data_IF_697508001485
#
_entry.id   IF_697508001485
#
_cell.length_a   1.000
_cell.length_b   1.000
_cell.length_c   1.000
_cell.angle_alpha   90.00
_cell.angle_beta   90.00
_cell.angle_gamma   90.00
#
_symmetry.space_group_name_H-M   'P 1'
#
loop_
_entity.id
_entity.type
_entity.pdbx_description
1 polymer ?
#
# COMPACT_ATOMS: atom_id res chain seq x y z
N UNK A 1 -11.12 16.21 7.02
CA UNK A 1 -10.02 15.40 6.65
C UNK A 1 -10.55 14.67 5.46
N UNK A 2 -9.88 14.48 4.30
CA UNK A 2 -10.27 13.78 2.96
C UNK A 2 -9.47 12.25 2.90
N UNK A 3 -10.10 10.88 3.10
CA UNK A 3 -9.45 9.60 2.58
C UNK A 3 -10.05 9.14 1.51
N UNK A 4 -8.94 9.00 0.60
CA UNK A 4 -9.02 8.24 -0.76
C UNK A 4 -8.99 6.41 -0.19
N UNK A 5 -9.33 5.67 -0.98
CA UNK A 5 -9.33 4.09 -1.27
C UNK A 5 -8.51 3.84 -2.37
N UNK A 6 -7.67 2.76 -2.17
CA UNK A 6 -7.17 2.37 -3.30
C UNK A 6 -6.54 1.17 -3.38
N UNK A 7 -7.22 -0.17 -4.27
CA UNK A 7 -6.91 -1.47 -4.62
C UNK A 7 -5.82 -1.65 -5.61
N UNK A 8 -5.38 -2.75 -5.56
CA UNK A 8 -3.96 -3.07 -6.51
C UNK A 8 -4.43 -4.09 -7.19
N UNK A 9 -5.41 -4.42 -7.88
CA UNK A 9 -5.91 -5.68 -8.66
C UNK A 9 -4.51 -6.56 -8.84
N UNK A 10 -4.33 -6.25 -10.82
CA UNK A 10 -3.04 -6.76 -11.28
C UNK A 10 -2.31 -5.27 -12.02
N UNK A 11 -2.27 -4.63 -10.91
CA UNK A 11 -1.67 -3.65 -11.56
C UNK A 11 -0.25 -3.24 -11.02
N UNK A 12 0.92 -3.14 -11.29
CA UNK A 12 1.99 -3.43 -11.18
C UNK A 12 2.65 -2.57 -9.64
N UNK A 13 3.71 -2.89 -8.58
CA UNK A 13 3.70 -2.27 -8.12
C UNK A 13 4.28 -0.84 -8.11
N UNK A 14 5.18 -0.66 -9.23
CA UNK A 14 5.56 0.42 -9.44
C UNK A 14 4.70 1.81 -10.65
N UNK A 15 3.47 0.49 -10.97
CA UNK A 15 2.43 2.02 -11.41
C UNK A 15 1.30 2.18 -10.11
N UNK A 16 1.34 0.95 -8.80
CA UNK A 16 0.76 1.43 -8.17
C UNK A 16 1.46 2.67 -7.24
N UNK A 17 2.96 2.62 -6.97
CA UNK A 17 3.80 3.31 -5.77
C UNK A 17 3.25 4.87 -7.09
N UNK A 18 3.80 5.17 -8.40
CA UNK A 18 3.48 6.33 -9.20
C UNK A 18 2.37 7.18 -8.78
N UNK A 19 1.09 6.24 -9.35
CA UNK A 19 -0.21 6.64 -8.29
C UNK A 19 0.00 7.66 -6.98
N UNK A 20 0.15 6.83 -6.07
CA UNK A 20 0.59 7.23 -4.71
C UNK A 20 1.41 8.90 -5.18
N UNK A 21 2.07 8.96 -5.58
CA UNK A 21 3.12 9.81 -5.58
C UNK A 21 2.61 11.03 -6.35
N UNK A 22 1.63 10.61 -7.17
CA UNK A 22 1.47 11.58 -8.24
C UNK A 22 0.18 12.41 -7.77
N UNK A 23 -0.70 12.08 -6.66
CA UNK A 23 -1.67 12.08 -5.85
C UNK A 23 -1.07 13.22 -4.54
N UNK A 24 0.22 12.86 -4.55
CA UNK A 24 0.75 13.25 -3.61
C UNK A 24 0.30 12.34 -1.93
N UNK A 25 0.20 11.17 -1.77
CA UNK A 25 -0.18 10.65 -0.88
C UNK A 25 0.76 10.91 -0.06
N UNK A 26 0.90 10.63 1.58
CA UNK A 26 1.85 11.12 2.51
C UNK A 26 1.87 9.73 3.30
N UNK A 27 0.71 9.17 3.66
CA UNK A 27 0.34 7.88 4.42
C UNK A 27 -0.38 6.53 3.50
N UNK A 28 0.15 5.01 3.56
CA UNK A 28 -0.64 4.49 2.99
C UNK A 28 -1.25 3.70 4.53
N UNK A 29 -2.34 3.57 4.68
CA UNK A 29 -3.13 2.54 5.79
C UNK A 29 -3.48 1.23 5.15
N UNK A 30 -3.04 0.46 5.73
CA UNK A 30 -3.39 -1.17 5.15
C UNK A 30 -4.20 -1.70 6.39
N UNK A 31 -5.42 -1.62 6.10
CA UNK A 31 -6.81 -2.33 6.78
C UNK A 31 -6.92 -3.83 6.50
N UNK A 32 -6.03 -4.31 5.74
CA UNK A 32 -6.35 -5.74 5.54
C UNK A 32 -6.03 -6.70 6.58
N UNK A 33 -6.87 -7.37 7.35
CA UNK A 33 -6.71 -8.78 8.01
C UNK A 33 -5.53 -9.75 7.54
N UNK A 34 -5.29 -10.34 6.34
CA UNK A 34 -4.74 -11.05 6.18
C UNK A 34 -3.80 -10.06 5.20
N UNK A 35 -2.62 -9.70 5.20
CA UNK A 35 -1.74 -8.30 4.46
C UNK A 35 -0.89 -9.17 3.56
N UNK A 36 -1.31 -10.13 2.99
CA UNK A 36 -0.33 -11.68 2.85
C UNK A 36 -1.07 -12.13 1.21
N UNK A 37 -0.38 -12.11 -0.05
CA UNK A 37 -0.42 -12.32 -1.07
C UNK A 37 0.03 -13.10 -1.76
N UNK A 38 -0.25 -14.78 -2.07
CA UNK A 38 0.50 -15.84 -2.85
C UNK A 38 0.24 -15.30 -3.90
N UNK A 39 -0.50 -14.63 -4.58
CA UNK A 39 -0.50 -14.42 -6.56
C UNK A 39 0.25 -13.08 -6.37
N UNK A 40 0.16 -12.32 -5.68
CA UNK A 40 0.70 -10.76 -5.57
C UNK A 40 1.72 -10.98 -4.59
N UNK A 41 2.76 -10.83 -5.07
CA UNK A 41 4.21 -11.00 -3.56
C UNK A 41 4.24 -9.84 -3.12
N UNK A 42 4.67 -8.70 -4.37
CA UNK A 42 4.79 -7.68 -4.16
C UNK A 42 3.91 -6.70 -3.24
N UNK A 43 2.80 -7.12 -2.96
CA UNK A 43 1.26 -6.59 -1.82
C UNK A 43 0.95 -7.32 -0.96
N UNK A 44 2.15 -7.71 -0.62
CA UNK A 44 2.53 -8.70 0.74
C UNK A 44 2.96 -7.91 1.44
N UNK A 45 2.67 -7.23 2.67
CA UNK A 45 2.98 -6.64 3.90
C UNK A 45 4.51 -6.02 3.79
N UNK A 46 5.59 -6.67 4.17
CA UNK A 46 7.34 -6.40 4.20
C UNK A 46 6.81 -5.99 2.95
N UNK A 47 6.54 -6.49 1.74
CA UNK A 47 7.00 -6.02 0.37
C UNK A 47 6.34 -4.44 0.35
N UNK A 48 5.32 -4.55 0.20
CA UNK A 48 4.35 -3.19 -0.43
C UNK A 48 4.93 -1.88 0.61
N UNK A 49 5.42 -2.16 1.64
CA UNK A 49 6.06 -1.19 3.07
C UNK A 49 7.13 -0.80 2.44
N UNK A 50 7.83 -1.78 2.23
CA UNK A 50 9.22 -1.28 1.49
C UNK A 50 9.12 -1.09 0.17
N UNK A 51 8.52 -0.99 -0.29
CA UNK A 51 8.16 -0.35 -1.92
C UNK A 51 7.27 1.41 -1.45
N UNK A 52 6.33 1.03 -0.93
CA UNK A 52 5.59 2.81 -0.35
C UNK A 52 6.85 3.34 0.33
N UNK A 53 7.90 3.12 1.13
CA UNK A 53 8.59 4.06 2.11
C UNK A 53 10.19 4.58 1.66
N UNK A 54 10.47 3.24 0.52
CA UNK A 54 11.57 3.70 -0.39
C UNK A 54 10.87 5.07 -1.00
N UNK A 55 9.86 5.39 -1.12
CA UNK A 55 9.47 6.71 -2.02
C UNK A 55 8.96 7.58 -1.13
N UNK A 56 9.15 7.65 -0.12
CA UNK A 56 8.91 8.84 1.43
C UNK A 56 7.41 8.13 1.43
N UNK A 57 6.57 7.25 1.49
CA UNK A 57 5.36 7.17 1.61
C UNK A 57 5.24 6.60 2.88
N UNK A 58 4.66 6.97 4.17
CA UNK A 58 4.23 6.33 5.41
C UNK A 58 3.49 5.05 4.85
N UNK A 59 3.80 3.71 5.65
CA UNK A 59 3.09 2.39 6.27
C UNK A 59 2.98 2.58 7.54
N UNK A 60 1.37 2.57 7.03
CA UNK A 60 0.90 1.66 8.57
C UNK A 60 -0.28 0.78 8.60
N UNK A 61 0.05 0.01 9.05
CA UNK A 61 -0.59 -1.68 9.53
C UNK A 61 -1.83 -1.23 10.06
N UNK A 62 -3.14 -1.75 10.20
CA UNK A 62 -4.66 -1.14 10.81
C UNK A 62 -5.21 -2.44 10.78
N UNK A 63 -4.69 -3.60 10.18
CA UNK A 63 -5.90 -5.11 10.31
C UNK A 63 -5.63 -5.87 11.53
N UNK A 64 -5.06 -5.33 12.41
CA UNK A 64 -4.89 -6.05 13.70
C UNK A 64 -5.71 -5.42 15.00
N UNK A 65 -6.15 -3.88 14.89
CA UNK A 65 -6.36 -3.00 15.56
C UNK A 65 -8.34 -2.79 15.24
N UNK A 66 -8.67 -3.54 14.36
CA UNK A 66 -10.11 -3.37 13.76
C UNK A 66 -10.73 -4.72 14.05
#
# INVERSE_FOLDING_TARGET
MILYSIGHSNVSIEAFVKLLIERQMEILVDVRSQPYSRYNPHFSRESLKRSVEENKIRYVFLGDSI
#
